data_IF_230192083965
#
_entry.id   IF_230192083965
#
_cell.length_a   1.000
_cell.length_b   1.000
_cell.length_c   1.000
_cell.angle_alpha   90.00
_cell.angle_beta   90.00
_cell.angle_gamma   90.00
#
_symmetry.space_group_name_H-M   'P 1'
#
loop_
_entity.id
_entity.type
_entity.pdbx_description
1 polymer ?
#
# COMPACT_ATOMS: atom_id res chain seq x y z
N UNK A 1 -7.94 -49.43 28.05
CA UNK A 1 -8.49 -48.77 26.98
C UNK A 1 -8.54 -47.54 26.42
N UNK A 2 -7.71 -46.54 27.57
CA UNK A 2 -7.93 -45.19 27.57
C UNK A 2 -6.22 -44.34 26.80
N UNK A 3 -5.91 -45.27 26.70
CA UNK A 3 -4.56 -44.66 25.88
C UNK A 3 -4.83 -43.77 24.07
N UNK A 4 -6.02 -44.22 23.75
CA UNK A 4 -6.08 -44.05 22.32
C UNK A 4 -6.73 -42.93 22.81
N UNK A 5 -7.60 -42.40 23.63
CA UNK A 5 -8.17 -41.59 23.44
C UNK A 5 -7.35 -39.79 23.77
N UNK A 6 -6.63 -39.90 24.59
CA UNK A 6 -5.56 -39.21 24.99
C UNK A 6 -4.86 -38.98 23.87
N UNK A 7 -4.44 -39.86 23.46
CA UNK A 7 -3.52 -39.69 21.97
C UNK A 7 -3.35 -38.60 21.03
N UNK A 8 -5.43 -39.39 20.71
CA UNK A 8 -6.17 -38.73 19.66
C UNK A 8 -6.55 -37.08 19.68
N UNK A 9 -6.59 -37.21 21.08
CA UNK A 9 -6.90 -35.24 21.68
C UNK A 9 -5.76 -34.52 21.26
N UNK A 10 -4.43 -35.15 21.49
CA UNK A 10 -2.92 -34.65 21.24
C UNK A 10 -2.71 -34.08 19.78
N UNK A 11 -2.98 -35.06 19.29
CA UNK A 11 -2.87 -35.40 17.74
C UNK A 11 -3.61 -34.32 17.55
N UNK A 12 -5.04 -34.18 17.15
CA UNK A 12 -6.00 -33.26 17.12
C UNK A 12 -5.83 -31.79 17.88
N UNK A 13 -5.43 -31.76 18.37
CA UNK A 13 -4.40 -30.39 18.73
C UNK A 13 -2.92 -29.49 17.99
N UNK A 14 -2.60 -30.87 17.80
CA UNK A 14 -1.10 -30.56 17.39
C UNK A 14 -1.63 -30.04 15.73
N UNK A 15 -2.48 -30.75 15.25
CA UNK A 15 -2.79 -30.40 13.73
C UNK A 15 -3.39 -28.75 13.95
N UNK A 16 -4.35 -29.28 14.65
CA UNK A 16 -4.71 -27.52 14.34
C UNK A 16 -3.90 -26.51 14.87
N UNK A 17 -3.04 -26.35 15.85
CA UNK A 17 -1.90 -25.49 16.20
C UNK A 17 -1.08 -25.38 14.63
N UNK A 18 -0.49 -26.52 14.11
CA UNK A 18 0.03 -26.10 12.79
C UNK A 18 -0.34 -25.89 11.57
N UNK A 19 -1.58 -26.10 11.10
CA UNK A 19 -2.73 -25.23 10.54
C UNK A 19 -2.90 -23.71 10.81
N UNK A 20 -2.93 -23.37 12.09
CA UNK A 20 -2.89 -22.34 12.20
C UNK A 20 -1.76 -21.32 12.23
N UNK A 21 -0.66 -21.90 12.25
CA UNK A 21 0.93 -21.38 11.82
C UNK A 21 0.47 -21.26 10.61
N UNK A 22 0.48 -22.46 9.81
CA UNK A 22 0.36 -21.81 8.54
C UNK A 22 -0.48 -21.23 7.92
N UNK A 23 -1.38 -20.89 8.68
CA UNK A 23 -3.04 -19.94 7.95
C UNK A 23 -1.98 -18.56 8.27
N UNK A 24 -1.07 -18.12 9.03
CA UNK A 24 -0.34 -16.73 9.69
C UNK A 24 0.63 -16.26 8.46
N UNK A 25 0.85 -17.26 7.92
CA UNK A 25 2.56 -16.81 6.85
C UNK A 25 1.77 -16.07 5.84
N UNK A 26 1.16 -15.10 5.27
CA UNK A 26 0.48 -14.46 4.00
C UNK A 26 0.65 -13.10 3.37
N UNK A 27 2.45 -12.66 3.57
CA UNK A 27 2.56 -12.09 3.06
C UNK A 27 4.24 -12.11 2.91
N UNK A 28 4.19 -13.00 1.85
CA UNK A 28 5.43 -12.83 1.16
C UNK A 28 5.08 -11.86 -0.12
N UNK A 29 5.69 -10.75 0.04
CA UNK A 29 6.20 -9.60 -0.79
C UNK A 29 7.34 -10.34 -1.52
N UNK A 30 6.88 -10.88 -2.83
CA UNK A 30 7.74 -11.11 -4.02
C UNK A 30 8.40 -9.62 -4.35
N UNK A 31 9.36 -9.21 -4.40
CA UNK A 31 10.09 -7.87 -4.60
C UNK A 31 11.24 -8.56 -5.92
N UNK A 32 10.37 -9.59 -7.24
CA UNK A 32 10.75 -9.68 -8.36
C UNK A 32 11.40 -8.41 -8.63
N UNK A 33 12.31 -8.38 -8.17
CA UNK A 33 13.98 -7.51 -8.71
C UNK A 33 13.56 -7.24 -10.20
N UNK A 34 13.59 -5.62 -10.90
CA UNK A 34 13.28 -4.96 -11.94
C UNK A 34 14.12 -5.71 -13.30
N UNK A 35 12.82 -6.75 -13.71
CA UNK A 35 12.87 -7.33 -15.22
C UNK A 35 13.17 -6.06 -16.02
N UNK A 36 14.15 -5.94 -16.45
CA UNK A 36 14.40 -4.69 -17.88
C UNK A 36 13.76 -5.60 -18.84
N UNK A 37 12.67 -4.78 -19.16
CA UNK A 37 12.22 -5.65 -20.57
C UNK A 37 10.82 -4.38 -20.63
N UNK A 38 11.77 -3.86 -22.25
CA UNK A 38 11.04 -3.15 -23.03
C UNK A 38 11.70 -1.78 -23.07
N UNK A 39 12.50 -1.09 -23.37
CA UNK A 39 12.97 -0.17 -24.23
C UNK A 39 11.27 0.93 -24.56
N UNK A 40 10.60 1.56 -23.83
CA UNK A 40 9.97 2.92 -23.72
C UNK A 40 10.53 3.84 -23.15
N UNK A 41 11.58 4.52 -24.15
CA UNK A 41 12.29 5.86 -23.62
C UNK A 41 11.30 6.86 -22.97
N UNK A 42 10.55 6.60 -22.11
CA UNK A 42 9.72 7.61 -21.15
C UNK A 42 10.61 8.20 -19.72
N UNK A 43 10.72 9.69 -20.97
CA UNK A 43 11.27 10.75 -20.72
C UNK A 43 12.33 10.63 -19.11
N UNK A 44 13.27 10.30 -18.71
CA UNK A 44 13.38 10.27 -17.00
C UNK A 44 13.12 11.16 -16.53
N UNK A 45 12.01 10.83 -15.85
CA UNK A 45 11.56 11.95 -14.84
C UNK A 45 12.41 12.45 -13.57
N UNK A 46 13.04 13.66 -13.34
CA UNK A 46 14.34 14.27 -12.45
C UNK A 46 14.17 13.48 -10.91
N UNK A 47 12.01 13.74 -11.11
CA UNK A 47 11.56 13.29 -9.92
C UNK A 47 12.21 12.04 -9.04
N UNK A 48 12.36 10.77 -9.98
CA UNK A 48 12.51 9.64 -9.72
C UNK A 48 13.80 9.59 -9.90
N UNK A 49 14.69 10.52 -10.12
CA UNK A 49 16.29 10.65 -9.58
C UNK A 49 16.50 10.28 -8.06
N UNK A 50 15.78 11.12 -7.47
CA UNK A 50 15.26 11.52 -6.06
C UNK A 50 14.72 9.93 -5.60
N UNK A 51 15.24 8.92 -5.51
CA UNK A 51 14.17 7.78 -4.73
C UNK A 51 13.12 8.21 -3.80
N UNK A 52 13.44 8.81 -2.82
CA UNK A 52 12.99 8.51 -1.73
C UNK A 52 11.83 9.88 -1.80
N UNK A 53 11.78 10.65 -2.86
CA UNK A 53 10.86 11.12 -3.54
C UNK A 53 10.17 11.20 -4.28
N UNK A 54 10.64 10.18 -5.39
CA UNK A 54 9.93 9.43 -6.09
C UNK A 54 8.53 8.48 -5.27
N UNK A 55 9.51 7.45 -4.33
CA UNK A 55 8.63 6.64 -3.61
C UNK A 55 6.96 7.26 -2.78
N UNK A 56 7.75 8.59 -2.12
CA UNK A 56 6.22 9.10 -1.84
C UNK A 56 5.28 10.00 -2.70
N UNK A 57 5.69 9.79 -4.00
CA UNK A 57 5.15 10.68 -4.75
C UNK A 57 4.25 9.30 -5.68
N UNK A 58 4.69 8.15 -5.54
CA UNK A 58 4.07 6.79 -5.70
C UNK A 58 2.97 7.07 -4.82
N UNK A 59 3.56 6.47 -3.63
CA UNK A 59 2.52 5.76 -2.59
C UNK A 59 1.53 6.93 -2.49
N UNK A 60 1.62 8.48 -2.62
CA UNK A 60 0.28 9.40 -2.89
C UNK A 60 -0.50 8.76 -3.96
N UNK A 61 -0.58 8.25 -5.04
CA UNK A 61 -1.26 8.07 -6.13
C UNK A 61 -2.04 6.88 -5.89
N UNK A 62 -1.05 5.93 -5.13
CA UNK A 62 -1.57 4.82 -4.64
C UNK A 62 -2.38 4.66 -3.99
N UNK A 63 -2.78 5.47 -2.76
CA UNK A 63 -3.71 5.66 -1.73
C UNK A 63 -4.93 6.59 -2.45
N UNK A 64 -4.48 7.60 -3.04
CA UNK A 64 -5.37 8.24 -3.78
C UNK A 64 -5.99 7.57 -4.52
N UNK A 65 -5.96 6.34 -5.59
CA UNK A 65 -6.43 5.37 -6.02
C UNK A 65 -7.35 4.64 -5.40
N UNK A 66 -6.73 4.26 -3.89
CA UNK A 66 -7.50 3.28 -3.11
C UNK A 66 -8.99 4.32 -2.78
N UNK A 67 -8.86 5.15 -2.38
CA UNK A 67 -9.78 5.97 -2.02
C UNK A 67 -10.70 6.81 -3.16
N UNK A 68 -10.29 6.57 -4.14
CA UNK A 68 -11.41 6.97 -5.26
C UNK A 68 -11.44 6.15 -6.59
N UNK A 69 -11.35 4.89 -6.40
CA UNK A 69 -11.58 3.52 -7.28
C UNK A 69 -12.88 3.50 -8.08
N UNK A 70 -13.88 3.72 -7.03
CA UNK A 70 -15.00 3.79 -7.41
C UNK A 70 -15.34 4.37 -8.60
N UNK A 71 -14.90 5.84 -8.60
CA UNK A 71 -15.34 7.13 -9.31
C UNK A 71 -14.21 7.42 -10.41
N UNK A 72 -13.14 7.17 -9.56
CA UNK A 72 -11.98 7.25 -11.10
C UNK A 72 -11.38 6.38 -10.88
N UNK A 73 -11.34 4.77 -11.95
CA UNK A 73 -10.52 3.70 -11.79
C UNK A 73 -9.28 4.13 -12.21
N UNK A 74 -9.12 4.81 -13.14
CA UNK A 74 -7.57 5.28 -13.64
C UNK A 74 -6.73 6.16 -13.10
N UNK A 75 -7.21 6.55 -11.83
CA UNK A 75 -6.62 7.59 -11.14
C UNK A 75 -5.12 7.21 -11.01
N UNK A 76 -4.76 6.25 -10.36
CA UNK A 76 -3.09 5.91 -10.48
C UNK A 76 -2.07 6.25 -11.43
N UNK A 77 -2.83 6.07 -12.47
CA UNK A 77 -2.33 6.29 -14.23
C UNK A 77 -2.11 7.93 -14.58
N UNK A 78 -3.19 8.74 -13.81
CA UNK A 78 -3.38 10.42 -14.46
C UNK A 78 -2.64 11.09 -13.35
N UNK A 79 -2.43 10.08 -12.14
CA UNK A 79 -1.33 10.72 -11.57
C UNK A 79 -0.07 10.60 -11.46
N UNK A 80 0.59 9.66 -11.90
CA UNK A 80 1.81 9.62 -12.22
C UNK A 80 2.47 10.05 -13.56
N UNK A 81 1.22 10.27 -14.43
CA UNK A 81 1.44 10.72 -15.73
C UNK A 81 2.45 12.29 -15.45
N UNK A 82 3.05 12.47 -16.75
CA UNK A 82 3.74 13.96 -16.88
C UNK A 82 4.57 14.11 -15.76
N UNK A 83 5.38 12.99 -15.19
CA UNK A 83 6.29 13.20 -14.20
C UNK A 83 5.77 14.01 -12.76
N UNK A 84 4.57 13.30 -12.68
CA UNK A 84 3.57 13.77 -11.68
C UNK A 84 3.55 15.39 -11.37
N UNK A 85 3.65 16.22 -12.47
CA UNK A 85 2.90 17.01 -13.13
C UNK A 85 1.73 17.21 -13.70
N UNK A 86 0.90 16.52 -13.00
CA UNK A 86 -0.62 16.54 -13.08
C UNK A 86 -1.85 17.46 -12.60
N UNK A 87 -3.16 17.62 -12.95
CA UNK A 87 -3.96 18.32 -11.77
C UNK A 87 -4.26 16.84 -11.11
N UNK A 88 -4.81 15.48 -11.31
CA UNK A 88 -4.61 14.97 -10.74
C UNK A 88 -3.74 14.49 -9.58
N UNK A 89 -2.47 14.88 -9.69
CA UNK A 89 -1.83 14.48 -8.74
C UNK A 89 -1.41 15.84 -7.66
N UNK A 90 -1.90 17.03 -8.16
CA UNK A 90 -2.42 18.13 -7.00
C UNK A 90 -3.69 17.67 -6.45
N UNK A 91 -4.35 17.05 -7.10
CA UNK A 91 -5.73 17.07 -5.86
C UNK A 91 -5.60 15.62 -5.49
N UNK A 92 -4.83 14.60 -5.24
CA UNK A 92 -4.32 13.65 -4.45
C UNK A 92 -3.82 13.70 -3.39
N UNK A 93 -2.55 15.05 -3.33
CA UNK A 93 -1.74 15.52 -2.47
C UNK A 93 -2.83 16.70 -1.66
N UNK A 94 -3.84 16.80 -2.09
CA UNK A 94 -4.51 17.87 -1.02
C UNK A 94 -5.39 16.98 -0.31
N UNK A 95 -5.59 15.67 -0.15
CA UNK A 95 -5.81 14.16 0.64
C UNK A 95 -4.57 14.42 1.96
N UNK A 96 -3.52 14.76 1.43
CA UNK A 96 -2.24 14.37 2.97
C UNK A 96 -2.08 15.79 3.21
N UNK A 97 -2.58 16.79 2.58
CA UNK A 97 -2.47 18.09 3.21
C UNK A 97 -3.30 18.84 4.57
N UNK A 98 -2.16 18.15 5.69
CA UNK A 98 -2.99 19.01 6.90
C UNK A 98 -4.72 20.10 6.69
N UNK A 99 -5.46 19.76 6.83
CA UNK A 99 -6.15 21.10 6.82
C UNK A 99 -5.60 21.85 7.78
N UNK A 100 -5.56 23.27 7.58
CA UNK A 100 -5.47 24.74 8.47
C UNK A 100 -6.54 24.55 9.20
N UNK A 101 -7.07 23.46 10.04
CA UNK A 101 -8.03 23.97 11.29
C UNK A 101 -7.73 25.43 11.58
N UNK A 102 -8.02 26.53 11.18
CA UNK A 102 -8.53 27.73 12.28
C UNK A 102 -9.22 26.91 13.62
N UNK A 103 -7.78 26.26 14.55
CA UNK A 103 -7.89 25.89 15.66
C UNK A 103 -8.52 27.02 16.18
N UNK A 104 -10.25 26.92 16.60
CA UNK A 104 -10.77 27.86 17.45
C UNK A 104 -9.94 27.85 18.37
N UNK A 105 -9.27 29.42 18.10
CA UNK A 105 -9.12 30.06 19.83
C UNK A 105 -10.09 29.69 20.75
N UNK A 106 -9.98 28.47 21.26
CA UNK A 106 -10.83 28.30 22.87
C UNK A 106 -9.67 29.00 23.29
N UNK A 107 -9.56 30.33 23.00
CA UNK A 107 -9.22 31.36 24.14
C UNK A 107 -10.20 31.53 25.17
N UNK A 108 -10.23 31.51 26.63
CA UNK A 108 -10.93 31.48 27.41
C UNK A 108 -11.61 30.52 28.19
N UNK A 109 -11.39 29.93 29.18
CA UNK A 109 -11.50 29.67 30.59
C UNK A 109 -10.41 29.44 31.00
#
# INVERSE_FOLDING_TARGET
>A
MFLGAAHRSVLLSLFVLALTVSHSSCRLVMDESTSKADDVESPSCAVLADEPVGEVMERICDMCHELSSHSRPNMRLECRANCFSTDAFRECLKLFTPRRHTRHLRSKY
#
